data_IF_544943467173
#
_entry.id   IF_544943467173
#
_cell.length_a   1.000
_cell.length_b   1.000
_cell.length_c   1.000
_cell.angle_alpha   90.00
_cell.angle_beta   90.00
_cell.angle_gamma   90.00
#
_symmetry.space_group_name_H-M   'P 1'
#
loop_
_entity.id
_entity.type
_entity.pdbx_description
1 polymer ?
#
# COMPACT_ATOMS: atom_id res chain seq x y z
N UNK A 1 -24.80 -30.23 -27.63
CA UNK A 1 -24.57 -31.12 -26.28
C UNK A 1 -23.11 -31.66 -25.95
N UNK A 2 -22.86 -32.82 -26.59
CA UNK A 2 -21.67 -33.05 -25.79
C UNK A 2 -20.43 -31.86 -25.39
N UNK A 3 -19.94 -31.39 -26.24
CA UNK A 3 -18.65 -30.04 -26.51
C UNK A 3 -19.28 -29.05 -25.93
N UNK A 4 -20.57 -28.80 -25.88
CA UNK A 4 -20.58 -27.60 -24.71
C UNK A 4 -20.73 -27.65 -23.30
N UNK A 5 -21.14 -28.93 -23.14
CA UNK A 5 -20.66 -29.69 -21.42
C UNK A 5 -19.01 -29.68 -21.41
N UNK A 6 -18.38 -30.24 -22.04
CA UNK A 6 -16.92 -30.05 -22.00
C UNK A 6 -16.62 -28.64 -22.12
N UNK A 7 -17.06 -27.81 -22.74
CA UNK A 7 -16.32 -26.64 -22.48
C UNK A 7 -17.06 -25.64 -21.39
N UNK A 8 -18.01 -26.19 -20.87
CA UNK A 8 -18.57 -25.69 -19.65
C UNK A 8 -18.08 -25.87 -19.09
N UNK A 9 -17.48 -27.37 -18.60
CA UNK A 9 -16.54 -28.56 -17.13
C UNK A 9 -15.29 -27.51 -17.61
N UNK A 10 -14.56 -27.08 -18.55
CA UNK A 10 -13.13 -25.98 -18.54
C UNK A 10 -13.68 -25.45 -18.04
N UNK A 11 -14.37 -24.24 -18.08
CA UNK A 11 -14.59 -22.98 -17.68
C UNK A 11 -14.17 -23.12 -16.58
N UNK A 12 -15.21 -24.16 -15.51
CA UNK A 12 -15.94 -24.17 -14.53
C UNK A 12 -14.15 -24.67 -13.53
N UNK A 13 -13.73 -24.97 -14.56
CA UNK A 13 -12.30 -25.40 -13.76
C UNK A 13 -11.19 -24.34 -13.98
N UNK A 14 -11.17 -23.52 -14.43
CA UNK A 14 -10.58 -22.34 -15.07
C UNK A 14 -10.54 -21.20 -13.41
N UNK A 15 -12.24 -21.46 -13.87
CA UNK A 15 -13.05 -20.57 -12.30
C UNK A 15 -12.48 -21.16 -11.14
N UNK A 16 -12.87 -22.16 -11.03
CA UNK A 16 -12.34 -23.02 -9.67
C UNK A 16 -10.72 -22.63 -9.52
N UNK A 17 -9.62 -22.73 -10.22
CA UNK A 17 -8.47 -22.85 -10.03
C UNK A 17 -7.92 -21.11 -9.91
N UNK A 18 -8.69 -20.00 -9.94
CA UNK A 18 -8.78 -19.24 -9.79
C UNK A 18 -9.40 -18.47 -8.34
N UNK A 19 -10.53 -19.27 -8.07
CA UNK A 19 -11.56 -18.88 -6.99
C UNK A 19 -12.11 -19.95 -5.37
N UNK A 20 -11.07 -21.07 -5.67
CA UNK A 20 -11.89 -22.33 -5.01
C UNK A 20 -11.36 -22.13 -3.85
N UNK A 21 -10.30 -20.99 -3.69
CA UNK A 21 -10.27 -21.03 -2.19
C UNK A 21 -10.67 -19.39 -1.95
N UNK A 22 -11.72 -18.93 -0.55
CA UNK A 22 -11.34 -18.16 0.34
C UNK A 22 -10.07 -17.67 0.45
N UNK A 23 -9.46 -16.31 0.62
CA UNK A 23 -8.26 -16.34 1.64
C UNK A 23 -8.48 -16.42 3.05
N UNK A 24 -7.14 -16.54 3.33
CA UNK A 24 -7.01 -16.77 4.83
C UNK A 24 -7.97 -15.36 5.75
N UNK A 25 -8.11 -15.44 7.00
CA UNK A 25 -8.95 -14.23 7.29
C UNK A 25 -7.86 -13.06 7.27
N UNK A 26 -7.84 -11.82 7.08
CA UNK A 26 -7.15 -10.82 7.21
C UNK A 26 -6.97 -9.92 8.13
N UNK A 27 -6.33 -10.16 9.51
CA UNK A 27 -5.75 -9.32 10.69
C UNK A 27 -6.54 -8.18 10.57
N UNK A 28 -7.18 -7.44 11.21
CA UNK A 28 -7.16 -5.83 11.06
C UNK A 28 -6.06 -5.07 11.14
N UNK A 29 -4.80 -5.38 11.63
CA UNK A 29 -4.03 -4.85 11.59
C UNK A 29 -2.89 -4.81 10.42
N UNK A 30 -3.25 -5.77 9.69
CA UNK A 30 -2.99 -6.01 8.27
C UNK A 30 -3.80 -5.27 7.37
N UNK A 31 -4.63 -4.23 7.47
CA UNK A 31 -5.48 -3.73 6.68
C UNK A 31 -5.25 -2.23 6.93
N UNK A 32 -4.75 -1.98 7.61
CA UNK A 32 -4.22 -0.45 8.15
C UNK A 32 -2.73 0.14 7.40
N UNK A 33 -2.37 1.01 7.40
CA UNK A 33 -1.57 1.40 7.42
C UNK A 33 -1.02 3.36 8.09
N UNK A 34 -0.25 2.90 9.18
CA UNK A 34 0.30 4.39 9.37
C UNK A 34 1.11 5.34 8.56
N UNK A 35 0.21 6.69 8.76
CA UNK A 35 0.56 7.71 8.18
C UNK A 35 0.44 8.73 8.85
N UNK A 36 1.83 9.64 8.91
CA UNK A 36 2.29 10.92 10.08
C UNK A 36 1.14 11.60 9.45
N UNK A 37 0.16 12.26 10.67
CA UNK A 37 -0.75 13.42 10.17
C UNK A 37 -0.26 15.05 9.64
N UNK A 38 1.19 15.13 9.73
CA UNK A 38 2.05 16.11 8.74
C UNK A 38 3.21 15.48 8.41
N UNK A 39 3.93 15.91 7.03
CA UNK A 39 4.78 15.53 7.19
C UNK A 39 5.94 16.07 7.97
N UNK A 40 7.18 15.84 7.82
CA UNK A 40 8.35 16.19 8.76
C UNK A 40 8.77 17.82 8.45
N UNK A 41 8.89 18.96 8.67
CA UNK A 41 8.68 19.98 8.63
C UNK A 41 10.38 20.39 8.54
N UNK A 42 11.19 20.10 7.33
CA UNK A 42 12.38 20.05 6.80
C UNK A 42 13.03 21.54 7.66
N UNK A 43 12.81 22.06 8.24
CA UNK A 43 13.36 23.55 8.79
C UNK A 43 13.13 23.42 10.00
N UNK A 44 12.72 22.43 10.64
CA UNK A 44 12.70 22.31 12.03
C UNK A 44 14.40 21.87 12.56
N UNK A 45 14.80 21.33 11.68
CA UNK A 45 16.02 20.51 11.76
C UNK A 45 17.55 21.53 11.43
N UNK A 46 16.88 22.46 10.60
CA UNK A 46 18.07 23.62 9.79
C UNK A 46 18.70 24.88 10.81
N UNK A 47 18.29 24.85 11.95
CA UNK A 47 18.61 26.07 13.18
C UNK A 47 20.20 25.98 12.96
N UNK A 48 20.66 27.05 12.43
CA UNK A 48 22.17 27.05 12.40
C UNK A 48 22.79 28.77 13.11
N UNK A 49 23.12 28.49 14.09
CA UNK A 49 23.67 29.65 15.09
C UNK A 49 23.92 30.76 14.26
N UNK A 50 25.02 30.45 13.50
CA UNK A 50 25.84 31.02 12.69
C UNK A 50 25.25 32.18 11.91
N UNK A 51 23.83 31.85 11.69
CA UNK A 51 23.44 32.66 10.31
C UNK A 51 22.88 33.73 11.20
N UNK A 52 23.07 34.34 12.32
CA UNK A 52 22.75 35.69 13.13
C UNK A 52 23.97 36.86 12.80
N UNK A 53 25.57 35.76 13.04
CA UNK A 53 26.35 36.61 12.62
C UNK A 53 26.49 37.06 11.15
N UNK A 54 26.37 36.52 9.93
CA UNK A 54 26.04 36.77 9.01
C UNK A 54 25.34 37.86 8.32
N UNK A 55 23.90 37.34 9.46
CA UNK A 55 22.93 38.95 8.79
C UNK A 55 23.04 40.08 9.56
N UNK A 56 23.73 40.02 10.67
CA UNK A 56 23.93 40.80 11.72
C UNK A 56 24.91 41.75 11.68
N UNK A 57 26.17 40.95 11.46
CA UNK A 57 27.46 41.83 11.76
C UNK A 57 28.40 42.57 10.47
N UNK A 58 27.65 42.48 9.03
CA UNK A 58 28.18 43.17 8.33
C UNK A 58 27.90 44.33 8.22
#
# INVERSE_FOLDING_TARGET
>A
MEQERKATDAAQIVRQLRFSQLPERIRLEDTIEEQPAVAQDPARDAYNPDEWLVRNCL
#
